data_IF_718956572282
#
_entry.id   IF_718956572282
#
_cell.length_a   1.000
_cell.length_b   1.000
_cell.length_c   1.000
_cell.angle_alpha   90.00
_cell.angle_beta   90.00
_cell.angle_gamma   90.00
#
_symmetry.space_group_name_H-M   'P 1'
#
loop_
_entity.id
_entity.type
_entity.pdbx_description
1 polymer ?
#
# COMPACT_ATOMS: atom_id res chain seq x y z
N UNK A 1 -12.94 4.66 -27.28
CA UNK A 1 -13.23 3.81 -26.34
C UNK A 1 -11.41 3.66 -25.16
N UNK A 2 -10.53 3.26 -25.85
CA UNK A 2 -8.84 3.23 -25.12
C UNK A 2 -8.69 4.23 -24.70
N UNK A 3 -8.81 6.19 -25.51
CA UNK A 3 -8.53 7.04 -25.28
C UNK A 3 -9.23 7.56 -23.30
N UNK A 4 -10.37 7.09 -23.50
CA UNK A 4 -11.41 7.37 -22.21
C UNK A 4 -11.11 6.43 -21.22
N UNK A 5 -9.75 5.48 -21.41
CA UNK A 5 -9.57 4.96 -19.50
C UNK A 5 -8.65 5.18 -19.40
N UNK A 6 -7.67 6.61 -19.61
CA UNK A 6 -6.56 7.02 -19.44
C UNK A 6 -6.69 7.47 -18.19
N UNK A 7 -7.99 8.12 -18.04
CA UNK A 7 -8.30 9.40 -16.89
C UNK A 7 -8.93 8.45 -15.50
N UNK A 8 -8.12 6.90 -15.10
CA UNK A 8 -8.37 6.69 -13.82
C UNK A 8 -6.81 7.19 -13.22
N UNK A 9 -6.63 8.44 -13.12
CA UNK A 9 -5.70 8.62 -12.00
C UNK A 9 -5.84 8.17 -10.48
N UNK A 10 -5.18 7.60 -10.25
CA UNK A 10 -4.96 6.94 -8.68
C UNK A 10 -5.37 8.27 -7.58
N UNK A 11 -5.93 8.32 -7.55
CA UNK A 11 -6.07 9.09 -6.40
C UNK A 11 -5.76 8.89 -5.19
N UNK A 12 -4.86 10.15 -4.23
CA UNK A 12 -4.65 9.29 -2.99
C UNK A 12 -4.71 10.69 -2.04
N UNK A 13 -4.92 10.32 -1.06
CA UNK A 13 -5.43 11.68 -0.03
C UNK A 13 -3.58 11.32 1.26
N UNK A 14 -3.19 10.27 0.91
CA UNK A 14 -2.25 10.12 1.79
C UNK A 14 -1.03 10.77 1.59
N UNK A 15 -0.13 11.10 0.33
CA UNK A 15 0.71 11.74 -0.55
C UNK A 15 0.34 13.07 -0.98
N UNK A 16 0.94 14.37 -0.39
CA UNK A 16 0.54 15.56 -0.62
C UNK A 16 0.62 16.00 -1.96
N UNK A 17 1.92 14.99 -3.26
CA UNK A 17 2.17 15.07 -4.09
C UNK A 17 1.12 14.83 -4.99
N UNK A 18 0.45 13.92 -4.48
CA UNK A 18 -0.36 13.15 -5.11
C UNK A 18 -1.64 13.97 -5.24
N UNK A 19 -1.93 14.72 -4.78
CA UNK A 19 -3.12 15.65 -4.82
C UNK A 19 -2.70 16.98 -5.49
N UNK A 20 -1.51 17.20 -5.71
CA UNK A 20 -1.07 18.13 -6.84
C UNK A 20 -1.39 17.91 -8.17
N UNK A 21 -0.67 16.75 -8.62
CA UNK A 21 -0.32 15.90 -9.66
C UNK A 21 -2.34 15.86 -10.06
N UNK A 22 -3.45 15.15 -8.98
CA UNK A 22 -4.65 15.32 -9.87
C UNK A 22 -5.05 16.18 -9.96
N UNK A 23 -4.85 17.62 -9.45
CA UNK A 23 -5.26 18.72 -9.85
C UNK A 23 -4.89 19.28 -11.19
N UNK A 24 -3.59 18.88 -11.51
CA UNK A 24 -3.00 19.26 -12.85
C UNK A 24 -3.10 18.60 -13.59
N UNK A 25 -3.26 17.19 -13.69
CA UNK A 25 -4.15 16.33 -14.22
C UNK A 25 -5.80 16.48 -14.61
N UNK A 26 -6.34 16.74 -13.68
CA UNK A 26 -7.93 17.07 -13.70
C UNK A 26 -8.10 18.46 -14.70
N UNK A 27 -6.79 19.28 -14.49
CA UNK A 27 -6.82 20.69 -15.29
C UNK A 27 -6.79 20.29 -16.64
N UNK A 28 -5.38 19.36 -16.94
CA UNK A 28 -5.56 19.16 -18.36
C UNK A 28 -6.55 18.37 -19.37
N UNK A 29 -7.67 17.52 -18.48
CA UNK A 29 -8.89 17.58 -19.24
C UNK A 29 -9.80 18.34 -19.69
N UNK A 30 -9.44 19.67 -19.16
CA UNK A 30 -10.44 20.75 -19.91
C UNK A 30 -10.30 20.29 -21.41
N UNK A 31 -9.49 20.51 -21.84
CA UNK A 31 -9.56 20.38 -23.31
C UNK A 31 -10.36 19.50 -23.79
N UNK A 32 -10.76 18.37 -23.56
CA UNK A 32 -11.12 17.23 -23.95
C UNK A 32 -12.73 17.79 -23.68
N UNK A 33 -13.26 18.44 -22.67
CA UNK A 33 -14.47 18.45 -22.70
C UNK A 33 -14.97 19.84 -23.25
N UNK A 34 -14.19 20.94 -23.90
CA UNK A 34 -13.96 21.86 -24.57
C UNK A 34 -14.06 21.13 -26.65
N UNK A 35 -13.82 19.99 -26.64
CA UNK A 35 -13.48 19.38 -27.49
C UNK A 35 -15.36 18.77 -27.82
N UNK A 36 -15.79 18.19 -26.55
CA UNK A 36 -16.89 17.20 -27.27
C UNK A 36 -17.32 17.36 -25.36
N UNK A 37 -19.09 18.64 -25.56
CA UNK A 37 -19.54 18.22 -24.30
C UNK A 37 -19.91 17.04 -23.56
N UNK A 38 -20.25 16.19 -24.32
CA UNK A 38 -20.73 14.78 -24.22
C UNK A 38 -19.97 13.74 -23.26
N UNK A 39 -18.45 14.14 -23.36
CA UNK A 39 -17.30 13.35 -22.58
C UNK A 39 -17.49 13.74 -21.04
N UNK A 40 -17.88 12.93 -20.16
CA UNK A 40 -18.23 12.77 -18.65
C UNK A 40 -16.63 12.64 -17.96
N UNK A 41 -16.41 13.42 -17.20
CA UNK A 41 -14.88 13.73 -16.39
C UNK A 41 -15.39 13.45 -15.15
N UNK A 42 -15.37 12.11 -14.62
CA UNK A 42 -15.14 11.62 -13.15
C UNK A 42 -14.04 11.76 -12.16
N UNK A 43 -13.85 12.11 -10.93
CA UNK A 43 -13.25 12.38 -10.20
C UNK A 43 -13.41 10.97 -8.97
N UNK A 44 -12.76 10.22 -8.61
CA UNK A 44 -12.85 8.98 -7.24
C UNK A 44 -11.78 8.81 -6.51
N UNK A 45 -11.80 8.68 -5.15
CA UNK A 45 -10.96 8.32 -4.60
C UNK A 45 -10.75 8.78 -3.46
N UNK A 46 -10.09 8.28 -2.78
CA UNK A 46 -9.50 9.05 -1.10
C UNK A 46 -9.66 10.28 -1.09
N UNK A 47 -9.18 10.98 -2.04
CA UNK A 47 -8.92 12.71 -2.05
C UNK A 47 -10.43 13.37 -2.41
N UNK A 48 -11.51 12.86 -2.99
CA UNK A 48 -12.69 12.97 -3.57
C UNK A 48 -13.56 12.81 -2.31
N UNK A 49 -13.34 11.46 -1.12
CA UNK A 49 -13.71 11.82 0.22
C UNK A 49 -14.02 13.32 0.80
N UNK A 50 -12.90 13.84 1.04
CA UNK A 50 -12.25 14.88 1.99
C UNK A 50 -13.36 16.43 1.59
N UNK A 51 -14.19 16.55 2.33
CA UNK A 51 -15.15 17.57 1.94
C UNK A 51 -14.48 18.98 1.19
N UNK A 52 -13.73 19.10 1.45
CA UNK A 52 -12.63 20.60 1.38
C UNK A 52 -12.11 20.41 -0.19
N UNK A 53 -11.93 18.81 -0.40
CA UNK A 53 -11.34 19.01 -1.84
C UNK A 53 -12.86 18.82 -3.09
N UNK A 54 -13.39 17.95 -2.09
CA UNK A 54 -14.97 18.21 -3.24
C UNK A 54 -15.38 19.21 -3.33
N UNK A 55 -15.10 20.13 -2.32
CA UNK A 55 -15.80 21.59 -3.03
C UNK A 55 -14.99 21.99 -3.50
N UNK A 56 -13.73 22.47 -4.04
CA UNK A 56 -12.66 22.85 -4.55
C UNK A 56 -13.02 22.51 -6.24
N UNK A 57 -13.47 21.12 -6.23
CA UNK A 57 -13.63 20.34 -7.40
C UNK A 57 -15.24 21.02 -7.90
N UNK A 58 -15.82 21.12 -6.73
CA UNK A 58 -17.33 21.98 -7.19
C UNK A 58 -17.00 23.11 -8.18
N UNK A 59 -16.17 24.36 -7.00
CA UNK A 59 -16.70 25.67 -7.43
C UNK A 59 -15.20 25.78 -8.52
N UNK A 60 -13.82 25.26 -8.80
CA UNK A 60 -12.76 25.73 -9.63
C UNK A 60 -12.48 25.05 -10.72
N UNK A 61 -13.48 23.33 -10.78
CA UNK A 61 -13.64 23.01 -11.97
C UNK A 61 -14.62 22.75 -12.90
N UNK A 62 -15.67 23.64 -12.99
CA UNK A 62 -16.98 23.35 -13.30
C UNK A 62 -16.87 22.04 -14.38
N UNK A 63 -16.22 21.72 -15.39
CA UNK A 63 -16.02 20.67 -16.06
C UNK A 63 -16.48 19.51 -15.52
N UNK A 64 -15.76 19.31 -14.52
CA UNK A 64 -15.79 18.09 -13.61
C UNK A 64 -17.71 17.40 -13.34
N UNK A 65 -17.75 16.36 -13.89
CA UNK A 65 -19.16 16.09 -14.37
C UNK A 65 -19.48 15.19 -12.90
N UNK A 66 -18.15 14.16 -12.43
CA UNK A 66 -18.48 13.25 -10.81
C UNK A 66 -17.57 13.78 -9.91
N UNK A 67 -17.68 13.78 -8.91
CA UNK A 67 -16.74 13.30 -7.40
C UNK A 67 -17.50 12.77 -6.42
N UNK A 68 -16.88 11.28 -6.31
CA UNK A 68 -16.89 10.68 -5.52
C UNK A 68 -16.27 9.66 -4.58
N UNK A 69 -16.56 9.85 -3.59
CA UNK A 69 -15.89 8.45 -2.55
C UNK A 69 -15.33 7.59 -3.27
N UNK A 70 -14.73 6.44 -1.78
CA UNK A 70 -14.06 5.11 -2.40
C UNK A 70 -15.22 3.77 -2.27
N UNK A 71 -16.35 4.29 -1.58
CA UNK A 71 -17.47 3.40 -0.69
C UNK A 71 -18.43 3.03 -1.64
N UNK A 72 -19.00 4.24 -2.67
CA UNK A 72 -19.82 4.32 -3.84
C UNK A 72 -19.48 4.06 -4.70
N UNK A 73 -18.52 3.32 -5.05
CA UNK A 73 -17.83 3.52 -6.51
C UNK A 73 -18.83 2.09 -7.37
N UNK A 74 -19.31 1.17 -6.75
CA UNK A 74 -20.36 0.55 -7.50
C UNK A 74 -21.80 0.98 -7.98
N UNK A 75 -21.84 2.39 -7.90
CA UNK A 75 -23.24 3.25 -7.99
C UNK A 75 -22.05 3.88 -9.09
N UNK A 76 -21.50 4.01 -9.78
CA UNK A 76 -20.95 4.64 -11.01
C UNK A 76 -22.18 4.82 -11.96
N UNK A 77 -22.44 3.56 -12.75
CA UNK A 77 -23.41 3.38 -13.44
C UNK A 77 -24.51 4.56 -13.51
N UNK A 78 -25.13 4.37 -12.22
CA UNK A 78 -26.02 5.67 -11.53
C UNK A 78 -25.93 7.10 -11.58
N UNK A 79 -24.34 7.18 -11.21
CA UNK A 79 -23.75 8.53 -11.44
C UNK A 79 -23.77 8.89 -12.98
N UNK A 80 -22.73 8.30 -13.78
CA UNK A 80 -23.46 8.35 -14.98
C UNK A 80 -24.95 8.80 -15.56
N UNK A 81 -25.78 7.87 -15.34
CA UNK A 81 -27.18 8.36 -15.77
C UNK A 81 -27.67 9.04 -15.49
N UNK A 82 -27.66 9.60 -13.94
CA UNK A 82 -27.69 10.98 -13.24
C UNK A 82 -27.17 12.38 -14.53
N UNK A 83 -25.76 12.01 -14.48
CA UNK A 83 -25.21 13.04 -15.49
C UNK A 83 -25.75 13.40 -16.53
N UNK A 84 -26.28 11.93 -17.00
CA UNK A 84 -26.58 12.35 -18.79
C UNK A 84 -28.03 12.80 -18.51
N UNK A 85 -28.80 13.07 -17.22
CA UNK A 85 -30.39 13.20 -17.23
C UNK A 85 -29.88 14.92 -16.73
N UNK A 86 -28.84 15.74 -16.61
CA UNK A 86 -28.60 17.41 -16.45
C UNK A 86 -27.99 17.77 -15.23
N UNK A 87 -27.43 16.38 -13.89
CA UNK A 87 -26.98 16.92 -13.05
C UNK A 87 -25.92 16.58 -12.60
N UNK A 88 -24.94 17.34 -12.34
CA UNK A 88 -23.32 17.03 -11.51
C UNK A 88 -23.43 15.78 -10.37
N UNK A 89 -22.74 14.91 -10.20
CA UNK A 89 -23.02 14.98 -8.71
C UNK A 89 -21.69 14.16 -8.01
N UNK A 90 -22.23 14.74 -6.86
CA UNK A 90 -21.22 14.53 -5.96
C UNK A 90 -21.34 13.94 -4.57
N UNK A 91 -20.85 12.77 -4.37
CA UNK A 91 -21.35 11.52 -3.12
C UNK A 91 -19.86 11.36 -2.51
N UNK A 92 -19.83 11.58 -1.15
CA UNK A 92 -19.50 11.12 -0.23
C UNK A 92 -19.74 10.51 0.52
N UNK A 93 -20.81 9.74 0.97
CA UNK A 93 -21.47 9.01 1.85
C UNK A 93 -20.44 8.13 2.35
N UNK A 94 -19.97 7.76 3.45
CA UNK A 94 -19.41 6.71 4.16
C UNK A 94 -20.64 6.00 5.05
N UNK A 95 -21.10 4.77 3.89
CA UNK A 95 -22.05 4.29 4.40
C UNK A 95 -21.15 3.02 5.02
N UNK A 96 -21.38 2.47 6.30
CA UNK A 96 -20.75 0.97 6.78
C UNK A 96 -21.65 0.01 6.26
N UNK A 97 -21.86 0.46 4.85
CA UNK A 97 -22.50 -0.88 4.15
C UNK A 97 -21.13 -2.48 4.12
N UNK A 98 -21.71 -3.12 3.57
CA UNK A 98 -20.72 -4.75 3.15
C UNK A 98 -20.18 -3.99 1.87
N UNK A 99 -18.94 -4.58 1.85
CA UNK A 99 -18.23 -4.98 0.69
C UNK A 99 -18.86 -5.54 -0.28
N UNK A 100 -18.83 -4.69 -1.26
CA UNK A 100 -19.96 -4.94 -3.03
C UNK A 100 -18.74 -6.25 -3.51
N UNK A 101 -19.17 -7.13 -3.97
CA UNK A 101 -18.48 -8.39 -4.29
C UNK A 101 -19.07 -8.22 -6.06
N UNK A 102 -18.42 -9.07 -6.38
CA UNK A 102 -18.47 -9.35 -8.23
C UNK A 102 -18.68 -7.88 -8.84
N UNK A 103 -18.08 -6.53 -8.68
CA UNK A 103 -17.70 -5.90 -9.12
C UNK A 103 -16.82 -6.11 -10.64
N UNK A 104 -16.60 -5.82 -12.00
CA UNK A 104 -16.27 -6.56 -12.83
C UNK A 104 -14.67 -5.61 -12.82
N UNK A 105 -13.33 -5.97 -12.76
CA UNK A 105 -12.08 -5.58 -12.69
C UNK A 105 -11.61 -5.90 -13.77
N UNK A 106 -11.28 -4.79 -14.39
CA UNK A 106 -10.08 -4.63 -15.43
C UNK A 106 -8.56 -4.98 -14.62
N UNK A 107 -8.02 -5.86 -15.19
CA UNK A 107 -6.53 -6.09 -14.66
C UNK A 107 -5.82 -5.27 -15.20
N UNK A 108 -4.53 -4.37 -15.03
CA UNK A 108 -3.35 -3.80 -15.92
C UNK A 108 -2.51 -5.06 -15.63
N UNK A 109 -2.28 -5.48 -14.87
CA UNK A 109 -1.16 -6.58 -14.58
C UNK A 109 -1.30 -8.11 -15.33
N UNK A 110 -0.16 -8.91 -16.19
CA UNK A 110 -0.13 -10.04 -16.72
C UNK A 110 0.62 -11.24 -15.55
N UNK A 111 1.42 -11.08 -14.64
CA UNK A 111 2.10 -11.26 -13.58
C UNK A 111 1.78 -11.36 -12.28
N UNK A 112 1.63 -10.21 -11.63
CA UNK A 112 1.19 -9.65 -10.45
C UNK A 112 -0.52 -9.15 -10.37
N UNK A 113 -1.32 -9.72 -9.58
CA UNK A 113 -2.77 -9.43 -9.05
C UNK A 113 -2.72 -9.18 -8.01
N UNK A 114 -3.32 -7.97 -7.80
CA UNK A 114 -3.41 -7.15 -6.65
C UNK A 114 -5.15 -7.54 -6.10
N UNK A 115 -4.84 -8.22 -4.91
CA UNK A 115 -6.02 -8.67 -4.54
C UNK A 115 -6.79 -8.15 -2.76
N UNK A 116 -7.50 -7.06 -2.87
CA UNK A 116 -8.02 -6.43 -1.81
C UNK A 116 -8.59 -7.09 -1.02
N UNK A 117 -8.60 -7.42 0.51
CA UNK A 117 -9.24 -8.74 1.44
C UNK A 117 -9.72 -7.74 2.54
N UNK A 118 -9.58 -6.40 2.77
CA UNK A 118 -10.34 -5.79 3.62
C UNK A 118 -10.04 -4.34 3.36
N UNK A 119 -10.88 -3.23 3.67
CA UNK A 119 -11.58 -2.02 3.40
C UNK A 119 -11.28 -0.91 4.86
N UNK A 120 -10.97 -0.27 4.98
CA UNK A 120 -10.94 0.50 5.87
C UNK A 120 -10.08 0.99 7.31
N UNK A 121 -10.08 1.16 8.06
CA UNK A 121 -9.02 1.57 9.35
C UNK A 121 -9.14 1.72 10.75
N UNK A 122 -9.28 0.89 11.92
CA UNK A 122 -9.55 1.31 13.27
C UNK A 122 -9.05 1.73 14.01
N UNK A 123 -7.44 1.98 13.44
CA UNK A 123 -6.45 1.95 14.31
C UNK A 123 -5.74 4.04 14.54
N UNK A 124 -7.04 4.92 13.98
CA UNK A 124 -6.82 6.18 14.34
C UNK A 124 -5.39 6.64 14.52
N UNK A 125 -4.56 6.25 14.08
CA UNK A 125 -3.04 6.97 13.77
C UNK A 125 -3.52 8.31 14.03
N UNK A 126 -2.67 8.90 14.75
CA UNK A 126 -3.22 10.71 14.63
C UNK A 126 -2.64 11.44 13.48
N UNK A 127 -1.68 11.09 13.05
CA UNK A 127 -1.39 11.53 11.22
C UNK A 127 -2.13 10.82 10.12
N UNK A 128 -3.02 10.03 10.67
CA UNK A 128 -3.67 9.19 9.23
C UNK A 128 -5.23 9.34 9.06
N UNK A 129 -5.43 9.64 7.87
CA UNK A 129 -6.43 9.83 7.40
C UNK A 129 -7.24 9.06 6.52
N UNK A 130 -6.83 7.82 6.72
CA UNK A 130 -7.43 6.77 6.33
C UNK A 130 -8.74 6.60 6.76
N UNK A 131 -9.04 6.18 8.58
CA UNK A 131 -10.29 6.17 9.17
C UNK A 131 -11.26 7.21 8.19
N UNK A 132 -10.92 8.36 8.24
CA UNK A 132 -11.65 9.32 7.89
C UNK A 132 -12.25 9.54 6.38
N UNK A 133 -11.37 8.71 5.11
CA UNK A 133 -11.73 8.53 4.12
C UNK A 133 -12.49 7.33 3.62
N UNK A 134 -11.98 6.21 4.21
CA UNK A 134 -12.08 4.80 4.08
C UNK A 134 -13.32 4.29 5.18
N UNK A 135 -13.45 5.01 6.29
CA UNK A 135 -14.46 4.53 7.29
C UNK A 135 -13.87 3.06 8.13
N UNK A 136 -14.47 2.58 9.09
CA UNK A 136 -14.27 1.58 9.62
C UNK A 136 -14.03 0.52 8.61
N UNK A 137 -13.41 -0.53 9.76
CA UNK A 137 -12.50 -1.37 9.47
C UNK A 137 -13.14 -2.40 8.48
N UNK A 138 -13.63 -3.28 7.47
CA UNK A 138 -14.42 -4.31 6.82
C UNK A 138 -13.41 -5.54 5.97
N UNK A 139 -13.98 -6.44 6.29
CA UNK A 139 -13.29 -7.73 6.33
C UNK A 139 -14.24 -8.15 4.61
N UNK A 140 -13.86 -8.55 3.55
CA UNK A 140 -14.20 -9.64 2.99
C UNK A 140 -14.52 -10.74 3.48
N UNK A 141 -15.57 -11.71 2.76
CA UNK A 141 -16.10 -13.22 2.94
C UNK A 141 -14.32 -13.62 2.23
N UNK A 142 -14.00 -14.95 3.13
CA UNK A 142 -13.08 -15.68 2.84
C UNK A 142 -13.78 -16.30 1.36
N UNK A 143 -14.69 -16.97 1.12
CA UNK A 143 -15.15 -17.69 0.24
C UNK A 143 -14.92 -16.97 -1.19
N UNK A 144 -15.24 -16.17 -1.44
CA UNK A 144 -15.45 -14.82 -2.32
C UNK A 144 -13.81 -14.22 -2.60
N UNK A 145 -12.38 -14.17 -1.34
CA UNK A 145 -11.39 -13.73 -1.91
C UNK A 145 -10.69 -15.02 -2.27
N UNK A 146 -11.21 -16.69 -1.73
CA UNK A 146 -10.47 -17.79 -2.22
C UNK A 146 -11.01 -17.61 -3.96
N UNK A 147 -12.32 -17.42 -4.27
CA UNK A 147 -12.91 -17.58 -5.39
C UNK A 147 -12.21 -16.25 -6.46
N UNK A 148 -11.74 -15.14 -6.10
CA UNK A 148 -11.07 -14.17 -7.07
C UNK A 148 -9.50 -14.29 -6.68
N UNK A 149 -9.20 -15.22 -6.06
CA UNK A 149 -7.16 -15.93 -6.45
C UNK A 149 -7.51 -17.14 -7.10
N UNK A 150 -8.72 -17.84 -7.48
CA UNK A 150 -8.37 -18.67 -8.22
C UNK A 150 -8.73 -18.28 -9.75
N UNK A 151 -9.59 -17.31 -9.70
CA UNK A 151 -9.87 -16.65 -11.11
C UNK A 151 -8.42 -15.85 -11.66
N UNK A 152 -7.58 -15.20 -10.61
CA UNK A 152 -6.53 -14.81 -10.63
C UNK A 152 -5.47 -15.92 -11.02
N UNK A 153 -5.12 -17.20 -10.41
CA UNK A 153 -4.33 -18.32 -10.90
C UNK A 153 -4.11 -18.93 -12.33
N UNK A 154 -5.92 -19.06 -12.58
CA UNK A 154 -6.62 -19.51 -13.44
C UNK A 154 -6.08 -18.17 -14.77
N UNK A 155 -5.80 -17.44 -14.67
CA UNK A 155 -5.62 -16.00 -15.33
C UNK A 155 -4.03 -16.27 -16.12
N UNK A 156 -3.42 -16.69 -15.08
CA UNK A 156 -1.85 -17.01 -15.31
C UNK A 156 -0.98 -15.87 -14.60
N UNK A 157 -1.44 -15.60 -13.47
CA UNK A 157 -1.19 -14.47 -12.58
C UNK A 157 0.25 -15.29 -11.70
N UNK A 158 1.46 -14.83 -11.40
CA UNK A 158 2.26 -15.94 -11.01
C UNK A 158 2.60 -14.91 -9.52
N UNK A 159 1.99 -13.65 -8.87
CA UNK A 159 1.87 -13.25 -7.63
C UNK A 159 0.81 -12.81 -7.87
N UNK A 160 0.12 -13.10 -5.96
CA UNK A 160 -1.03 -12.40 -5.58
C UNK A 160 -0.59 -11.57 -4.48
N UNK A 161 -0.92 -9.95 -4.57
CA UNK A 161 -0.70 -9.22 -3.45
C UNK A 161 -1.90 -9.26 -2.74
N UNK A 162 -2.13 -9.47 -1.36
CA UNK A 162 -3.24 -9.12 -0.35
C UNK A 162 -3.24 -7.33 0.18
N UNK A 163 -4.39 -7.06 -0.07
CA UNK A 163 -4.10 -5.40 0.21
C UNK A 163 -4.94 -5.49 1.09
N UNK A 164 -4.94 -4.63 1.89
CA UNK A 164 -5.59 -3.48 2.79
C UNK A 164 -5.01 -2.50 3.36
N UNK A 165 -5.80 -1.95 4.65
CA UNK A 165 -5.44 -0.47 5.42
C UNK A 165 -4.30 -1.17 6.85
N UNK A 166 -5.01 -2.36 6.90
CA UNK A 166 -4.10 -3.01 7.76
C UNK A 166 -4.54 -4.40 7.74
N UNK A 167 -3.86 -5.28 6.76
CA UNK A 167 -3.93 -6.57 6.60
C UNK A 167 -4.28 -7.82 7.85
N UNK A 168 -3.27 -7.25 8.55
CA UNK A 168 -3.57 -8.45 9.99
C UNK A 168 -4.52 -8.53 10.85
N UNK A 169 -5.26 -7.34 10.40
CA UNK A 169 -6.66 -7.32 11.45
C UNK A 169 -8.06 -7.64 10.28
N UNK A 170 -7.49 -8.51 9.54
CA UNK A 170 -8.04 -9.41 8.47
C UNK A 170 -9.12 -10.25 9.49
N UNK A 171 -10.79 -10.53 9.22
CA UNK A 171 -11.66 -11.22 9.88
C UNK A 171 -12.17 -10.55 10.94
N UNK A 172 -11.76 -9.31 11.56
CA UNK A 172 -12.94 -9.04 12.90
C UNK A 172 -14.36 -8.00 11.75
N UNK A 173 -15.42 -8.69 12.64
CA UNK A 173 -16.60 -8.21 12.26
C UNK A 173 -17.30 -9.19 11.46
N UNK A 174 -16.51 -10.16 10.43
CA UNK A 174 -16.91 -11.21 10.48
C UNK A 174 -17.80 -12.99 11.18
N UNK A 175 -19.10 -12.99 10.62
CA UNK A 175 -19.56 -14.04 11.40
C UNK A 175 -18.55 -15.25 11.36
N UNK A 176 -17.92 -15.74 10.44
CA UNK A 176 -16.46 -16.51 10.07
C UNK A 176 -15.47 -16.57 11.10
N UNK A 177 -15.43 -17.12 12.04
CA UNK A 177 -14.44 -17.24 13.00
C UNK A 177 -13.05 -17.50 12.53
N UNK A 178 -12.54 -16.68 11.37
CA UNK A 178 -11.26 -16.76 10.32
C UNK A 178 -10.68 -15.16 10.70
N UNK A 179 -9.07 -15.76 10.67
CA UNK A 179 -8.25 -14.64 11.00
C UNK A 179 -7.37 -14.73 9.74
N UNK A 180 -6.47 -13.47 9.97
CA UNK A 180 -5.25 -13.25 8.31
C UNK A 180 -4.45 -14.44 8.31
N UNK A 181 -3.94 -15.05 9.25
CA UNK A 181 -3.56 -16.42 9.17
C UNK A 181 -3.96 -17.52 8.87
N UNK A 182 -5.18 -17.73 8.80
CA UNK A 182 -6.31 -18.77 8.64
C UNK A 182 -6.15 -18.19 6.98
N UNK A 183 -6.52 -17.32 6.50
CA UNK A 183 -6.41 -17.04 5.10
C UNK A 183 -5.42 -16.97 4.76
N UNK A 184 -4.42 -17.18 4.99
CA UNK A 184 -2.99 -17.30 4.11
C UNK A 184 -2.73 -18.83 4.15
N UNK A 185 -3.39 -19.39 5.39
CA UNK A 185 -3.11 -21.23 4.90
C UNK A 185 -4.39 -21.39 3.65
N UNK A 186 -5.67 -21.01 3.88
CA UNK A 186 -6.74 -21.23 2.74
C UNK A 186 -6.30 -20.69 1.18
N UNK A 187 -5.43 -19.78 0.94
CA UNK A 187 -4.80 -19.40 -0.35
C UNK A 187 -3.79 -20.08 -0.59
N UNK A 188 -2.39 -20.59 0.02
CA UNK A 188 -1.22 -20.99 0.12
C UNK A 188 -2.39 -22.59 -0.29
N UNK A 189 -3.93 -23.41 0.33
CA UNK A 189 -3.90 -24.81 -0.35
C UNK A 189 -4.50 -24.57 -1.60
N UNK A 190 -4.48 -23.62 -2.52
CA UNK A 190 -4.97 -23.40 -4.26
C UNK A 190 -3.77 -24.16 -5.16
N UNK A 191 -4.52 -24.96 -5.99
CA UNK A 191 -3.24 -25.60 -6.53
C UNK A 191 -2.50 -24.43 -7.69
N UNK A 192 -1.23 -25.17 -8.48
CA UNK A 192 -0.51 -23.67 -9.19
C UNK A 192 0.36 -23.21 -8.53
N UNK A 193 1.07 -22.74 -9.64
CA UNK A 193 3.14 -22.65 -9.59
C UNK A 193 2.71 -20.52 -9.24
N UNK A 194 2.26 -20.06 -7.83
CA UNK A 194 2.10 -18.82 -7.94
C UNK A 194 3.01 -18.25 -6.31
N UNK A 195 2.81 -16.91 -6.17
CA UNK A 195 3.37 -16.65 -4.72
C UNK A 195 2.59 -15.87 -4.33
N UNK A 196 2.75 -15.46 -3.16
CA UNK A 196 1.50 -14.73 -2.11
C UNK A 196 2.26 -13.47 -1.25
N UNK A 197 1.79 -12.27 -1.63
CA UNK A 197 2.76 -11.15 -0.60
C UNK A 197 1.32 -10.54 -0.04
N UNK A 198 1.67 -9.68 1.10
CA UNK A 198 0.98 -8.62 1.64
C UNK A 198 1.08 -7.89 2.15
N UNK A 199 0.65 -6.61 2.09
CA UNK A 199 1.27 -5.02 2.85
C UNK A 199 0.29 -4.73 3.21
N UNK A 200 0.95 -3.56 4.04
CA UNK A 200 -0.05 -2.67 5.30
C UNK A 200 -0.29 -3.37 6.48
N UNK A 201 0.59 -4.08 7.00
CA UNK A 201 0.73 -4.75 8.16
C UNK A 201 1.08 -3.49 9.25
N UNK A 202 0.43 -3.92 10.65
CA UNK A 202 0.34 -2.97 11.87
C UNK A 202 0.84 -3.92 12.98
N UNK A 203 2.07 -3.38 13.60
CA UNK A 203 2.66 -3.88 14.86
C UNK A 203 1.50 -4.84 15.90
N UNK A 204 0.85 -4.13 15.98
CA UNK A 204 0.29 -4.65 17.15
C UNK A 204 -0.59 -5.85 16.92
N UNK A 205 -0.94 -5.85 15.48
CA UNK A 205 -2.00 -6.55 14.95
C UNK A 205 -1.49 -8.07 14.22
N UNK A 206 0.35 -8.19 14.06
CA UNK A 206 0.93 -9.04 14.34
C UNK A 206 1.67 -10.22 14.81
N UNK A 207 0.78 -11.51 15.18
CA UNK A 207 0.80 -12.07 15.68
C UNK A 207 1.75 -13.50 15.35
N UNK A 208 1.87 -14.34 16.49
CA UNK A 208 2.60 -15.27 16.09
C UNK A 208 2.16 -16.32 15.35
N UNK A 209 0.78 -16.36 16.00
CA UNK A 209 0.09 -17.41 14.44
C UNK A 209 0.23 -17.22 13.05
N UNK A 210 0.52 -16.02 12.67
CA UNK A 210 0.78 -14.82 11.39
C UNK A 210 2.27 -15.42 11.08
N UNK A 211 3.55 -15.13 11.78
CA UNK A 211 4.55 -15.54 11.91
C UNK A 211 4.20 -17.38 11.68
N UNK A 212 3.65 -17.87 12.10
CA UNK A 212 3.96 -19.38 11.78
C UNK A 212 3.23 -19.93 10.39
N UNK A 213 2.12 -19.13 10.34
CA UNK A 213 1.64 -19.32 9.09
C UNK A 213 2.55 -18.58 8.06
N UNK A 214 3.33 -17.41 7.78
CA UNK A 214 4.30 -17.35 7.22
C UNK A 214 5.50 -18.34 7.08
N UNK A 215 6.02 -19.12 8.05
CA UNK A 215 6.92 -19.68 7.73
C UNK A 215 6.32 -21.41 7.37
N UNK A 216 5.11 -22.08 7.32
CA UNK A 216 4.35 -23.00 7.00
C UNK A 216 4.05 -22.68 5.64
N UNK A 217 3.52 -21.70 5.38
CA UNK A 217 2.96 -21.83 3.65
C UNK A 217 4.30 -21.36 3.09
N UNK A 218 4.36 -22.44 2.04
CA UNK A 218 5.66 -22.51 0.72
C UNK A 218 5.26 -21.41 0.14
N UNK A 219 4.16 -20.80 -0.17
CA UNK A 219 3.91 -20.04 -1.00
C UNK A 219 3.97 -18.82 -0.57
N UNK A 220 3.93 -18.70 0.53
CA UNK A 220 4.04 -17.16 1.22
C UNK A 220 5.48 -16.44 1.65
N UNK A 221 5.79 -15.20 0.39
CA UNK A 221 6.90 -14.74 0.77
C UNK A 221 7.61 -14.44 1.68
N UNK A 222 8.99 -14.72 2.13
CA UNK A 222 9.78 -14.75 3.42
C UNK A 222 9.80 -13.40 3.56
N UNK A 223 8.99 -12.17 3.00
CA UNK A 223 9.03 -10.93 3.39
C UNK A 223 7.54 -10.57 4.44
N UNK A 224 8.29 -9.37 5.05
CA UNK A 224 7.40 -8.82 6.15
C UNK A 224 7.18 -7.28 5.71
N UNK A 225 6.25 -6.50 5.43
CA UNK A 225 6.35 -5.03 5.81
C UNK A 225 5.30 -4.92 6.86
N UNK A 226 6.41 -4.44 8.00
CA UNK A 226 5.99 -3.74 9.12
C UNK A 226 6.07 -2.66 9.48
N UNK A 227 5.01 -1.60 9.26
CA UNK A 227 5.55 -0.12 9.65
C UNK A 227 5.86 0.71 10.93
N UNK A 228 7.12 0.67 11.41
CA UNK A 228 7.18 1.32 13.04
C UNK A 228 7.00 2.85 12.85
N UNK A 229 7.09 3.40 12.19
CA UNK A 229 7.21 4.74 11.80
C UNK A 229 8.07 5.84 12.99
N UNK A 230 7.92 5.77 14.03
CA UNK A 230 8.97 6.06 14.92
C UNK A 230 9.90 5.00 15.74
N UNK A 231 11.17 5.47 15.51
CA UNK A 231 11.72 4.80 16.88
C UNK A 231 11.88 5.37 18.47
N UNK A 232 11.24 6.37 18.78
CA UNK A 232 10.78 6.24 20.10
C UNK A 232 9.91 6.50 20.50
N UNK A 233 9.46 5.64 21.85
CA UNK A 233 8.19 5.40 22.23
C UNK A 233 7.44 6.34 23.30
N UNK A 234 7.97 7.63 23.00
CA UNK A 234 7.03 8.69 23.30
C UNK A 234 6.72 9.29 22.04
N UNK A 235 7.38 9.64 20.71
CA UNK A 235 6.51 9.71 19.54
C UNK A 235 5.54 8.97 18.78
N UNK A 236 5.92 7.85 19.35
CA UNK A 236 4.55 5.89 18.98
C UNK A 236 3.61 6.93 19.66
N UNK A 237 3.87 7.05 20.77
CA UNK A 237 2.31 7.15 21.60
C UNK A 237 1.45 8.47 21.26
N UNK A 238 2.57 9.95 21.32
CA UNK A 238 1.89 11.01 20.22
C UNK A 238 1.02 10.22 18.76
N UNK A 239 2.05 9.38 18.38
CA UNK A 239 1.52 8.87 17.18
C UNK A 239 0.15 8.07 17.07
N UNK A 240 -0.56 7.65 18.26
CA UNK A 240 -1.40 6.82 18.35
C UNK A 240 -0.91 4.98 18.58
N UNK A 241 -0.09 4.61 18.41
CA UNK A 241 0.57 3.69 18.12
C UNK A 241 0.56 2.68 19.51
N UNK A 242 -0.34 1.42 19.34
CA UNK A 242 -0.51 1.12 20.38
C UNK A 242 0.52 -0.47 20.88
N UNK A 243 1.72 0.36 20.49
CA UNK A 243 2.76 -0.54 21.03
C UNK A 243 4.26 0.17 21.21
N UNK A 244 5.66 -0.22 21.96
CA UNK A 244 6.49 0.48 22.22
C UNK A 244 7.89 -0.45 21.43
N UNK A 245 9.14 0.52 21.64
CA UNK A 245 9.96 0.05 20.93
C UNK A 245 10.70 -1.68 21.00
N UNK A 246 10.15 -1.99 22.28
CA UNK A 246 11.03 -2.83 22.99
C UNK A 246 10.12 -4.08 22.85
N UNK A 247 8.47 -4.51 22.32
CA UNK A 247 7.45 -5.25 21.89
C UNK A 247 8.05 -5.24 19.77
N UNK A 248 8.23 -4.00 19.47
CA UNK A 248 8.68 -3.72 18.17
C UNK A 248 9.58 -5.09 18.18
N UNK A 249 11.01 -4.78 18.72
CA UNK A 249 11.96 -5.34 18.46
C UNK A 249 11.90 -7.07 18.98
N UNK A 250 10.66 -7.39 20.05
CA UNK A 250 10.73 -8.92 20.20
C UNK A 250 10.14 -9.43 19.36
N UNK A 251 9.33 -8.49 18.68
CA UNK A 251 8.69 -9.07 17.11
C UNK A 251 9.27 -9.37 16.13
N UNK A 252 10.37 -8.26 15.85
CA UNK A 252 11.57 -8.54 14.60
C UNK A 252 12.25 -9.99 15.17
N UNK A 253 12.42 -10.42 16.80
CA UNK A 253 13.88 -11.69 16.79
C UNK A 253 12.65 -12.59 16.64
N UNK A 254 11.54 -12.47 16.96
CA UNK A 254 10.81 -13.82 16.85
C UNK A 254 10.44 -14.47 15.25
N UNK A 255 10.30 -13.32 14.71
CA UNK A 255 10.39 -13.77 13.58
C UNK A 255 11.30 -14.25 12.60
N UNK A 256 12.65 -13.50 13.13
CA UNK A 256 13.91 -14.50 12.63
C UNK A 256 14.12 -15.51 13.21
N UNK A 257 13.62 -15.97 14.75
CA UNK A 257 13.85 -17.60 15.06
C UNK A 257 12.84 -18.04 14.37
N UNK A 258 11.83 -17.76 14.00
CA UNK A 258 10.68 -18.91 12.71
C UNK A 258 11.15 -18.95 11.37
N UNK A 259 11.82 -17.86 10.97
CA UNK A 259 12.18 -17.51 9.57
C UNK A 259 13.93 -16.33 9.12
N UNK A 260 14.40 -17.46 9.40
CA UNK A 260 16.00 -16.83 9.85
C UNK A 260 16.12 -16.32 8.17
N UNK A 261 16.18 -16.34 6.73
CA UNK A 261 16.02 -15.36 5.78
C UNK A 261 14.46 -14.39 5.53
N UNK A 262 13.96 -13.99 6.63
CA UNK A 262 12.69 -13.23 6.52
C UNK A 262 13.69 -11.65 6.09
N UNK A 263 13.20 -10.96 5.39
CA UNK A 263 13.19 -9.33 5.31
C UNK A 263 12.48 -8.85 5.31
N UNK A 264 12.73 -7.75 5.72
CA UNK A 264 11.70 -6.67 6.47
C UNK A 264 11.64 -5.20 6.12
N UNK A 265 10.49 -4.74 5.33
CA UNK A 265 10.47 -3.15 5.02
C UNK A 265 9.90 -2.33 5.93
N UNK A 266 9.35 -1.24 6.08
CA UNK A 266 8.88 -0.50 6.92
C UNK A 266 8.62 0.76 6.43
N UNK A 267 7.61 1.61 7.08
CA UNK A 267 7.13 3.23 6.90
C UNK A 267 7.99 3.80 8.29
N UNK A 268 8.58 5.52 7.64
CA UNK A 268 8.95 6.10 8.69
C UNK A 268 8.64 7.51 7.92
N UNK A 269 8.21 8.07 9.33
CA UNK A 269 7.57 9.60 9.56
C UNK A 269 9.24 10.33 10.06
N UNK A 270 9.66 10.95 9.27
CA UNK A 270 10.71 12.08 10.04
C UNK A 270 9.99 13.63 10.42
N UNK A 271 10.07 13.90 11.55
CA UNK A 271 10.02 15.30 11.46
C UNK A 271 7.92 15.45 12.45
N UNK A 272 7.60 14.13 12.89
CA UNK A 272 6.51 14.30 13.38
C UNK A 272 6.26 15.04 14.80
N UNK A 273 5.22 16.19 14.47
CA UNK A 273 5.18 17.32 15.41
C UNK A 273 5.28 16.67 16.78
N UNK A 274 6.28 17.86 17.43
CA UNK A 274 7.19 17.45 18.50
C UNK A 274 8.37 16.64 18.93
N UNK A 275 8.41 16.19 17.75
CA UNK A 275 9.50 15.20 17.86
C UNK A 275 11.22 15.93 17.36
N UNK A 276 12.06 15.46 18.78
CA UNK A 276 12.87 16.20 18.78
C UNK A 276 13.78 15.73 18.23
N UNK A 277 15.81 15.87 17.64
CA UNK A 277 16.45 15.43 17.34
C UNK A 277 16.61 13.85 17.73
N UNK A 278 17.29 14.19 19.34
CA UNK A 278 17.37 13.24 20.02
C UNK A 278 16.20 11.92 19.91
N UNK A 279 15.32 12.04 19.91
CA UNK A 279 13.95 11.22 19.26
C UNK A 279 13.99 10.39 17.88
N UNK A 280 14.56 11.39 17.21
CA UNK A 280 15.12 10.89 15.64
C UNK A 280 16.30 10.15 15.43
N UNK A 281 17.36 10.13 16.36
CA UNK A 281 18.51 9.33 16.16
C UNK A 281 17.95 8.29 16.64
N UNK A 282 16.84 7.84 18.03
CA UNK A 282 16.73 6.62 18.80
C UNK A 282 15.59 6.12 17.05
N UNK A 283 15.41 6.58 16.38
CA UNK A 283 14.90 5.84 15.09
C UNK A 283 15.94 5.10 13.79
N UNK A 284 16.76 6.18 13.91
CA UNK A 284 18.23 5.55 12.81
C UNK A 284 19.03 4.52 13.89
N UNK A 285 18.94 4.71 15.59
CA UNK A 285 19.41 3.27 15.69
C UNK A 285 18.93 2.28 15.82
N UNK A 286 17.38 2.22 15.90
CA UNK A 286 16.41 1.07 15.59
C UNK A 286 16.70 0.77 13.87
N UNK A 287 16.84 1.39 13.15
CA UNK A 287 16.72 0.92 11.75
C UNK A 287 18.26 -0.02 11.54
N UNK A 288 19.19 0.72 12.20
CA UNK A 288 20.38 0.01 11.95
C UNK A 288 20.76 -1.23 12.82
N UNK A 289 19.62 -1.72 14.05
CA UNK A 289 19.54 -2.82 14.66
C UNK A 289 18.78 -3.68 14.21
N UNK A 290 17.35 -3.27 13.42
CA UNK A 290 17.06 -4.39 12.58
C UNK A 290 17.26 -4.29 11.25
N UNK A 291 18.09 -3.67 10.67
CA UNK A 291 18.79 -3.76 9.30
C UNK A 291 16.96 -4.32 8.03
N UNK A 292 16.85 -3.08 8.06
CA UNK A 292 15.43 -3.27 6.79
C UNK A 292 16.30 -3.38 5.54
N UNK A 293 15.68 -4.84 4.48
CA UNK A 293 16.09 -4.39 3.12
C UNK A 293 15.59 -3.25 2.52
N UNK A 294 14.66 -2.14 2.56
CA UNK A 294 14.64 -1.57 2.12
C UNK A 294 13.11 -0.29 3.23
N UNK A 295 13.17 0.99 3.08
CA UNK A 295 12.27 1.79 3.95
C UNK A 295 11.75 2.52 3.26
N UNK A 296 10.00 2.68 3.21
CA UNK A 296 9.68 4.38 2.74
C UNK A 296 9.77 5.15 3.43
N UNK A 297 10.46 6.56 3.79
CA UNK A 297 10.50 7.37 4.46
C UNK A 297 9.70 8.41 4.26
N UNK A 298 9.16 9.40 4.59
CA UNK A 298 8.34 10.43 4.87
C UNK A 298 8.66 11.28 5.47
N UNK A 299 9.07 12.96 5.85
CA UNK A 299 9.16 13.54 6.14
C UNK A 299 7.66 13.94 6.53
N UNK A 300 6.83 14.57 7.97
CA UNK A 300 5.77 14.20 8.21
C UNK A 300 5.05 15.29 7.28
N UNK A 301 4.19 15.76 6.67
CA UNK A 301 3.01 16.38 6.25
C UNK A 301 1.63 16.23 6.68
N UNK A 302 1.48 17.72 6.96
CA UNK A 302 -0.23 17.64 7.63
C UNK A 302 -1.62 16.98 7.03
N UNK A 303 -2.15 16.75 7.06
CA UNK A 303 -3.52 15.96 6.75
C UNK A 303 -4.55 16.78 7.59
N UNK A 304 -5.44 17.38 6.41
CA UNK A 304 -6.42 18.64 6.92
C UNK A 304 -7.58 17.33 7.99
N UNK A 305 -8.17 17.57 8.68
CA UNK A 305 -9.16 16.75 9.54
C UNK A 305 -7.99 15.43 10.68
N UNK A 306 -6.70 15.61 10.38
CA UNK A 306 -6.82 14.77 11.28
C UNK A 306 -5.60 15.67 12.87
N UNK A 307 -5.51 14.70 14.14
CA UNK A 307 -5.39 15.34 15.34
C UNK A 307 -3.92 15.92 14.99
N UNK A 308 -2.80 15.24 14.34
CA UNK A 308 -1.60 15.40 14.21
C UNK A 308 -1.14 17.28 13.47
N UNK A 309 -2.26 17.08 12.52
CA UNK A 309 -2.43 18.37 11.81
C UNK A 309 -2.60 19.94 12.79
N UNK A 310 -3.38 19.10 13.99
CA UNK A 310 -3.49 20.46 14.86
C UNK A 310 -1.96 20.48 16.00
N UNK A 311 -1.29 19.91 16.10
CA UNK A 311 -0.41 19.83 17.14
C UNK A 311 1.22 20.82 16.87
N UNK A 312 1.44 21.76 17.86
CA UNK A 312 2.62 22.51 17.48
C UNK A 312 3.46 21.65 16.49
N UNK A 313 4.28 22.08 15.98
CA UNK A 313 5.09 21.64 15.09
C UNK A 313 6.15 22.78 14.93
N UNK A 314 7.04 22.95 16.25
CA UNK A 314 7.97 23.55 16.10
C UNK A 314 9.61 23.43 14.74
N UNK A 315 9.58 22.60 14.51
CA UNK A 315 10.82 22.16 13.66
C UNK A 315 10.69 22.60 12.35
N UNK A 316 11.41 23.64 11.73
CA UNK A 316 11.55 23.99 10.36
C UNK A 316 11.23 22.76 9.34
N UNK A 317 10.77 23.07 8.24
CA UNK A 317 11.22 21.84 7.36
C UNK A 317 12.01 21.15 6.50
N UNK A 318 13.36 22.72 6.35
CA UNK A 318 14.80 22.49 6.35
C UNK A 318 15.38 21.39 7.03
N UNK A 319 15.44 22.01 8.56
CA UNK A 319 15.41 20.87 9.46
C UNK A 319 15.27 19.48 9.84
N UNK A 320 14.23 18.75 9.47
CA UNK A 320 13.68 17.84 9.11
C UNK A 320 13.94 17.05 7.44
N UNK A 321 14.18 18.14 6.54
CA UNK A 321 15.34 17.55 5.66
C UNK A 321 16.47 16.94 5.77
N UNK A 322 17.01 18.01 6.92
CA UNK A 322 18.78 17.05 7.11
C UNK A 322 18.57 15.89 7.62
N UNK A 323 17.30 15.73 8.72
CA UNK A 323 17.13 14.54 9.49
C UNK A 323 16.77 13.30 8.26
N UNK A 324 15.68 13.67 7.81
CA UNK A 324 15.81 13.23 6.54
C UNK A 324 16.86 12.45 5.71
N UNK A 325 17.79 13.06 5.58
CA UNK A 325 19.08 13.01 4.51
C UNK A 325 19.81 11.82 5.30
N UNK A 326 20.10 12.14 6.80
CA UNK A 326 20.73 11.05 7.77
C UNK A 326 19.88 10.01 7.79
N UNK A 327 18.61 9.47 7.63
CA UNK A 327 18.02 8.66 7.68
C UNK A 327 18.33 7.47 6.61
N UNK A 328 17.97 8.25 5.53
CA UNK A 328 18.68 7.94 3.95
C UNK A 328 19.99 7.20 3.67
N UNK A 329 21.10 8.15 4.41
CA UNK A 329 22.35 8.15 4.66
C UNK A 329 22.66 6.61 5.20
N UNK A 330 21.75 6.25 6.62
CA UNK A 330 22.14 5.19 7.44
C UNK A 330 21.53 3.94 6.83
N UNK A 331 20.41 4.05 6.28
CA UNK A 331 19.54 3.29 5.19
C UNK A 331 20.75 2.43 3.87
N UNK A 332 20.99 3.66 3.15
CA UNK A 332 21.75 3.23 2.00
C UNK A 332 23.44 2.41 2.52
N UNK A 333 23.69 2.64 3.84
CA UNK A 333 24.73 2.27 3.95
C UNK A 333 24.42 0.54 4.37
N UNK A 334 23.61 0.20 4.93
CA UNK A 334 22.63 -0.77 5.28
C UNK A 334 22.46 -1.86 4.07
N UNK A 335 21.79 -1.45 3.18
CA UNK A 335 21.32 -1.71 2.13
C UNK A 335 22.85 -2.13 1.18
N UNK A 336 23.86 -1.41 0.81
CA UNK A 336 25.16 -1.89 0.64
C UNK A 336 25.56 -2.57 1.26
N UNK A 337 25.92 -3.11 2.63
CA UNK A 337 26.56 -3.95 3.28
C UNK A 337 25.72 -5.56 3.22
N UNK A 338 24.17 -5.23 3.52
CA UNK A 338 23.58 -6.30 3.07
C UNK A 338 23.14 -6.81 1.83
N UNK A 339 23.61 -6.31 0.51
CA UNK A 339 23.73 -6.45 -1.16
C UNK A 339 24.73 -7.28 -1.01
N UNK A 340 26.21 -6.65 -0.49
CA UNK A 340 27.56 -7.85 -0.49
C UNK A 340 27.33 -9.03 -0.05
N UNK A 341 26.45 -9.10 1.15
CA UNK A 341 26.50 -10.31 1.61
C UNK A 341 25.45 -11.85 0.89
N UNK A 342 24.87 -11.28 -0.17
CA UNK A 342 24.12 -11.46 -0.97
C UNK A 342 24.74 -12.65 -2.33
N UNK A 343 26.01 -11.47 -2.37
CA UNK A 343 27.08 -11.94 -3.51
C UNK A 343 27.27 -13.34 -3.55
N UNK A 344 26.81 -14.41 -4.80
CA UNK A 344 27.34 -16.23 -5.14
C UNK A 344 26.20 -16.93 -4.39
N UNK A 345 25.04 -16.29 -3.79
CA UNK A 345 23.72 -16.81 -3.29
C UNK A 345 22.69 -17.05 -4.48
N UNK A 346 21.84 -17.98 -3.92
CA UNK A 346 21.05 -18.55 -5.14
C UNK A 346 19.85 -17.97 -4.70
N UNK A 347 19.20 -17.07 -5.46
CA UNK A 347 17.41 -16.29 -4.73
C UNK A 347 16.53 -16.71 -5.73
N UNK A 348 15.53 -16.98 -5.54
CA UNK A 348 14.27 -17.24 -6.44
C UNK A 348 13.93 -16.13 -7.11
N UNK A 349 13.98 -15.78 -8.27
CA UNK A 349 13.32 -14.41 -8.31
C UNK A 349 12.20 -14.35 -9.34
N UNK A 350 11.25 -14.03 -9.64
CA UNK A 350 10.12 -13.48 -10.19
C UNK A 350 10.39 -12.27 -11.12
N UNK A 351 10.86 -12.78 -12.27
CA UNK A 351 11.31 -11.44 -13.62
C UNK A 351 9.63 -11.02 -14.12
N UNK A 352 9.24 -9.88 -13.93
CA UNK A 352 7.99 -9.24 -14.27
C UNK A 352 8.15 -8.01 -15.26
N UNK A 353 9.04 -7.82 -15.19
CA UNK A 353 9.56 -6.82 -16.61
C UNK A 353 11.05 -6.22 -17.15
N UNK A 354 10.97 -6.00 -18.74
CA UNK A 354 12.39 -6.17 -19.58
C UNK A 354 12.15 -4.57 -19.69
N UNK A 355 13.76 -4.33 -19.22
CA UNK A 355 14.58 -3.34 -18.96
C UNK A 355 14.49 -2.78 -20.79
N UNK A 356 14.46 -1.13 -21.19
CA UNK A 356 14.61 -0.76 -22.04
C UNK A 356 16.33 -1.30 -23.01
N UNK A 357 16.96 -1.51 -21.59
CA UNK A 357 18.41 -2.35 -22.77
C UNK A 357 18.28 -3.61 -22.52
N UNK A 358 17.45 -4.31 -22.33
CA UNK A 358 16.68 -5.68 -22.49
C UNK A 358 17.42 -6.63 -21.22
N UNK A 359 17.32 -5.84 -19.71
CA UNK A 359 17.64 -7.07 -18.85
C UNK A 359 16.20 -6.99 -18.10
N UNK A 360 16.30 -8.03 -17.83
CA UNK A 360 15.39 -8.62 -16.71
C UNK A 360 15.32 -7.89 -15.62
N UNK A 361 14.09 -7.63 -15.17
CA UNK A 361 14.01 -7.05 -13.33
C UNK A 361 13.00 -7.84 -12.86
N UNK A 362 12.99 -8.08 -11.31
CA UNK A 362 12.42 -8.45 -11.00
C UNK A 362 12.28 -8.68 -9.40
N UNK A 363 11.76 -9.74 -8.45
CA UNK A 363 12.01 -9.20 -7.02
C UNK A 363 11.78 -10.92 -6.32
N UNK A 364 13.15 -10.88 -5.61
CA UNK A 364 13.63 -12.40 -5.33
C UNK A 364 12.52 -12.82 -4.33
N UNK A 365 12.19 -14.06 -3.37
CA UNK A 365 11.23 -14.38 -2.52
C UNK A 365 11.41 -13.51 -1.37
N UNK A 366 12.32 -12.65 -0.92
CA UNK A 366 12.28 -11.77 -0.29
C UNK A 366 11.67 -10.27 -0.88
N UNK A 367 12.81 -9.35 -1.05
CA UNK A 367 12.12 -8.02 -1.29
C UNK A 367 13.47 -7.58 -2.64
N UNK A 368 14.52 -8.03 -2.32
CA UNK A 368 15.55 -7.10 -3.11
C UNK A 368 15.01 -6.94 -4.63
N UNK A 369 15.19 -5.83 -5.31
CA UNK A 369 15.08 -6.01 -6.49
C UNK A 369 16.55 -6.95 -7.45
N UNK A 370 16.46 -7.12 -8.38
CA UNK A 370 17.45 -8.17 -9.15
C UNK A 370 17.33 -7.73 -10.32
N UNK A 371 18.09 -7.52 -11.15
CA UNK A 371 18.46 -7.04 -12.21
C UNK A 371 19.51 -8.01 -13.37
N UNK A 372 19.01 -8.91 -14.32
CA UNK A 372 19.53 -9.70 -14.84
C UNK A 372 19.64 -9.64 -15.99
N UNK A 373 20.76 -9.90 -16.58
CA UNK A 373 21.10 -9.80 -18.13
C UNK A 373 20.84 -11.29 -18.55
N UNK A 374 19.36 -11.60 -19.78
CA UNK A 374 19.25 -12.81 -19.91
C UNK A 374 19.32 -12.44 -21.24
N UNK A 375 18.98 -14.13 -21.63
CA UNK A 375 19.29 -14.74 -23.31
C UNK A 375 17.99 -13.91 -23.99
N UNK A 376 18.07 -13.57 -25.33
CA UNK A 376 16.55 -13.27 -25.92
C UNK A 376 15.05 -14.37 -26.18
N UNK A 377 15.63 -15.65 -25.08
CA UNK A 377 14.79 -17.12 -25.25
C UNK A 377 14.23 -16.61 -24.06
N UNK A 378 14.81 -16.10 -22.83
CA UNK A 378 14.01 -16.03 -21.76
C UNK A 378 13.50 -14.69 -20.84
N UNK A 379 13.48 -13.97 -22.00
CA UNK A 379 12.69 -12.21 -22.40
C UNK A 379 11.15 -12.70 -22.45
N UNK A 380 10.88 -14.06 -22.64
CA UNK A 380 9.34 -14.23 -22.56
C UNK A 380 9.13 -14.93 -21.49
N UNK A 381 10.00 -15.51 -20.60
CA UNK A 381 9.57 -16.39 -19.79
C UNK A 381 9.01 -15.64 -18.26
N UNK A 382 7.88 -15.64 -18.40
CA UNK A 382 7.23 -15.13 -17.21
C UNK A 382 7.01 -16.64 -16.04
N UNK A 383 8.23 -16.79 -15.38
CA UNK A 383 8.37 -18.03 -14.58
C UNK A 383 9.21 -17.37 -13.09
N UNK A 384 8.99 -17.98 -11.96
CA UNK A 384 9.81 -17.88 -10.83
C UNK A 384 10.99 -18.55 -11.39
N UNK A 385 12.52 -17.72 -11.48
CA UNK A 385 13.63 -18.62 -11.71
C UNK A 385 14.64 -18.34 -10.74
N UNK A 386 14.77 -19.95 -10.50
CA UNK A 386 16.64 -19.45 -9.81
C UNK A 386 17.43 -18.80 -9.90
N UNK A 387 18.44 -17.79 -9.32
CA UNK A 387 19.14 -17.28 -10.10
C UNK A 387 20.09 -16.90 -9.15
N UNK A 388 21.42 -16.99 -9.52
CA UNK A 388 22.78 -16.73 -8.85
C UNK A 388 22.95 -15.53 -8.63
N UNK A 389 23.41 -14.37 -7.78
CA UNK A 389 23.40 -13.26 -7.74
C UNK A 389 25.40 -13.28 -7.51
#
# INVERSE_FOLDING_TARGET
LRRQRQMCIRDSAVREHAQDRVYGNVGATKKYKAKDKNIIIAVCGCMAQQEHVAKKFKESFPYVDLVFGTQVQYRLPEFIYRRMTGSRVFERTLENSEIVEDIPVRRDGEIRGWLPVMNGCNNFCTYCIVPYVRGSERSRKSDEIIKEAKELIDSGFKEITLLGQNVNSYGRGLEEKIDFADLLYKINSIDGDFRIRFMTSHPKDCTLKLLDAMRDCEKVEKHLHLPFQSGSDRVLKAMNRHYDKAAYLKLIDEARERMPDIEFTSDIIVGFPTETYEEFLETVGLVKKVRFTSLFTFIYSPREGTPAAKMPDPVSREEKGKWFDELLRAQEQIAKEDTEKVIGTVKRVLFDEVSSEGYLTGKSNGFLNIEAKAPKEMRQIRRCTNYRI
#
